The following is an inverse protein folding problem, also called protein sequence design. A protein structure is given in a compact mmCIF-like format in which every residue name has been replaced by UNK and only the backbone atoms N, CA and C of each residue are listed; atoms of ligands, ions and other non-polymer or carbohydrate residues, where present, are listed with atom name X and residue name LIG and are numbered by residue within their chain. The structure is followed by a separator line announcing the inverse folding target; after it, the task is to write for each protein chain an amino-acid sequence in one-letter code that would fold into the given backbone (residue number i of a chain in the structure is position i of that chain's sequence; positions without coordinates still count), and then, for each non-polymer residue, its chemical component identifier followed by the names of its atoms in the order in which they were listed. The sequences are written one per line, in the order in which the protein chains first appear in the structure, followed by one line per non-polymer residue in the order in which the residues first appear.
data_IF_298281519888
#
_entry.id   IF_298281519888
#
_cell.length_a   1.000
_cell.length_b   1.000
_cell.length_c   1.000
_cell.angle_alpha   90.00
_cell.angle_beta   90.00
_cell.angle_gamma   90.00
#
_symmetry.space_group_name_H-M   'P 1'
#
loop_
_entity.id
_entity.type
_entity.pdbx_description
1 polymer ?
#
# COMPACT_ATOMS: atom_id res chain seq x y z
N UNK A 1 25.70 7.85 -15.64
CA UNK A 1 25.32 7.70 -15.51
C UNK A 1 24.51 8.14 -14.82
N UNK A 2 25.43 8.03 -15.37
CA UNK A 2 24.62 7.85 -15.07
C UNK A 2 23.87 8.32 -14.86
N UNK A 3 24.73 8.47 -15.00
CA UNK A 3 23.92 8.34 -14.75
C UNK A 3 23.36 8.41 -14.21
N UNK A 4 24.13 8.97 -15.07
CA UNK A 4 23.60 8.87 -14.35
C UNK A 4 22.63 8.90 -13.76
N UNK A 5 23.58 9.21 -14.14
CA UNK A 5 22.39 9.34 -13.90
C UNK A 5 22.07 9.45 -13.11
N UNK A 6 22.17 9.93 -13.47
CA UNK A 6 21.37 9.52 -13.04
C UNK A 6 20.92 9.89 -12.40
N UNK A 7 21.35 10.23 -12.61
CA UNK A 7 20.44 9.60 -12.58
C UNK A 7 19.98 9.90 -11.65
N UNK A 8 20.44 9.77 -11.66
CA UNK A 8 19.35 9.84 -11.28
C UNK A 8 18.66 9.99 -10.53
N UNK A 9 19.23 10.47 -11.46
CA UNK A 9 18.83 9.52 -11.08
C UNK A 9 17.98 9.78 -11.05
N UNK A 10 18.11 9.87 -11.03
CA UNK A 10 17.19 9.08 -10.54
C UNK A 10 16.27 9.25 -10.17
N UNK A 11 16.62 9.18 -10.51
CA UNK A 11 16.23 8.47 -9.86
C UNK A 11 15.28 8.22 -9.74
N UNK A 12 14.81 9.03 -9.44
CA UNK A 12 14.31 8.13 -9.34
C UNK A 12 13.22 8.30 -8.77
N UNK A 13 13.90 7.68 -8.67
CA UNK A 13 12.62 7.80 -8.80
C UNK A 13 10.81 7.75 -8.34
N UNK A 14 10.79 7.92 -8.35
CA UNK A 14 9.28 8.30 -8.46
C UNK A 14 8.74 7.09 -9.23
N UNK A 15 9.18 6.96 -10.31
CA UNK A 15 9.02 5.89 -11.35
C UNK A 15 8.38 4.18 -10.35
N UNK A 16 8.85 4.61 -9.35
CA UNK A 16 9.10 3.56 -8.40
C UNK A 16 7.68 3.34 -7.62
N UNK A 17 6.57 3.63 -7.99
CA UNK A 17 5.38 3.15 -7.62
C UNK A 17 4.39 2.56 -7.79
N UNK A 18 4.77 1.23 -8.12
CA UNK A 18 4.15 0.12 -8.45
C UNK A 18 2.89 0.00 -7.95
N UNK A 19 2.17 0.55 -7.23
CA UNK A 19 0.53 0.61 -6.64
C UNK A 19 -0.38 1.33 -7.33
N UNK A 20 0.68 2.40 -7.57
CA UNK A 20 -0.13 3.78 -7.98
C UNK A 20 -0.71 4.49 -7.29
N UNK A 21 -0.23 4.37 -5.91
CA UNK A 21 -0.33 5.41 -4.91
C UNK A 21 -0.01 6.75 -4.78
N UNK A 22 -1.57 7.61 -4.67
CA UNK A 22 -1.29 9.07 -4.94
C UNK A 22 -1.35 10.16 -3.89
N UNK A 23 -0.53 9.89 -3.27
CA UNK A 23 -0.53 10.60 -1.93
C UNK A 23 1.32 10.87 -0.88
N UNK A 24 0.84 11.90 -0.49
CA UNK A 24 2.13 12.21 -0.23
C UNK A 24 2.60 11.37 0.79
N UNK A 25 3.96 10.54 0.95
CA UNK A 25 4.97 9.46 2.21
C UNK A 25 3.81 8.09 1.54
N UNK A 26 3.42 8.06 0.18
CA UNK A 26 3.00 7.03 -0.22
C UNK A 26 3.76 5.70 -0.24
N UNK A 27 3.39 4.64 0.04
CA UNK A 27 4.37 3.38 -0.26
C UNK A 27 4.96 2.97 -1.42
N UNK A 28 6.23 3.30 -1.72
CA UNK A 28 6.66 2.76 -2.95
C UNK A 28 7.29 1.04 -3.12
N UNK A 29 7.67 0.23 -2.25
CA UNK A 29 8.17 -0.60 -1.90
C UNK A 29 8.01 -0.79 -0.81
N UNK A 30 7.56 -2.45 -0.97
CA UNK A 30 8.01 -3.45 0.72
C UNK A 30 8.95 -3.79 1.17
N UNK A 31 9.37 -3.48 2.64
CA UNK A 31 10.32 -3.48 3.05
C UNK A 31 10.60 -4.55 4.35
N UNK A 32 11.28 -5.19 5.12
CA UNK A 32 10.76 -6.05 6.60
C UNK A 32 11.18 -4.78 7.10
N UNK A 33 9.75 -5.31 8.56
CA UNK A 33 9.99 -4.19 9.43
C UNK A 33 9.62 -2.73 9.23
N UNK A 34 8.36 -2.55 7.97
CA UNK A 34 7.60 -1.26 8.07
C UNK A 34 6.51 -1.81 7.30
N UNK A 35 5.67 -1.01 7.14
CA UNK A 35 4.06 -1.22 6.98
C UNK A 35 4.31 -1.37 5.28
N UNK A 36 3.12 -2.59 4.98
CA UNK A 36 3.81 -3.10 3.35
C UNK A 36 2.60 -3.05 3.28
N UNK A 37 2.20 -3.32 1.97
CA UNK A 37 0.99 -3.36 1.02
C UNK A 37 0.76 -4.39 0.21
N UNK A 38 0.05 -5.18 0.40
CA UNK A 38 -0.20 -6.51 -0.26
C UNK A 38 -1.75 -6.23 -1.29
N UNK A 39 -1.07 -5.81 -2.54
CA UNK A 39 -2.73 -6.21 -3.19
C UNK A 39 -3.19 -7.64 -3.90
N UNK A 40 -4.01 -7.72 -3.63
CA UNK A 40 -5.08 -8.88 -4.02
C UNK A 40 -5.96 -8.48 -4.55
N UNK A 41 -6.64 -9.83 -5.11
CA UNK A 41 -7.89 -10.35 -5.41
C UNK A 41 -9.02 -11.37 -4.69
N UNK A 42 -10.18 -11.11 -5.05
CA UNK A 42 -11.00 -12.13 -4.37
C UNK A 42 -12.27 -12.29 -5.14
N UNK A 43 -12.87 -13.28 -5.21
CA UNK A 43 -14.49 -13.10 -5.78
C UNK A 43 -15.65 -12.86 -4.96
N UNK A 44 -16.26 -12.04 -5.25
CA UNK A 44 -17.69 -12.33 -4.50
C UNK A 44 -18.98 -12.16 -5.43
N UNK A 45 -19.25 -13.42 -5.77
CA UNK A 45 -20.76 -13.97 -6.27
C UNK A 45 -20.29 -13.15 -7.94
N UNK A 46 -19.15 -13.90 -8.23
CA UNK A 46 -18.71 -13.86 -9.96
C UNK A 46 -18.19 -12.96 -9.98
N UNK A 47 -17.86 -11.60 -9.26
CA UNK A 47 -17.24 -10.63 -9.15
C UNK A 47 -16.38 -10.52 -8.59
N UNK A 48 -14.75 -9.89 -9.73
CA UNK A 48 -13.25 -10.08 -9.15
C UNK A 48 -13.53 -8.70 -8.70
N UNK A 49 -12.67 -8.51 -7.55
CA UNK A 49 -12.70 -7.79 -6.42
C UNK A 49 -11.14 -7.14 -6.26
N UNK A 50 -10.45 -6.00 -6.53
CA UNK A 50 -9.35 -5.64 -6.40
C UNK A 50 -8.93 -4.66 -5.07
N UNK A 51 -8.42 -5.76 -3.83
CA UNK A 51 -7.88 -4.28 -3.01
C UNK A 51 -6.78 -4.52 -2.71
N UNK A 52 -6.18 -3.57 -2.06
CA UNK A 52 -4.99 -3.66 -0.94
C UNK A 52 -4.70 -3.82 -0.14
N UNK A 53 -4.18 -4.65 0.72
CA UNK A 53 -4.15 -5.15 2.36
C UNK A 53 -2.73 -4.44 3.00
N UNK A 54 -3.04 -3.63 3.89
CA UNK A 54 -2.44 -3.10 4.26
C UNK A 54 -1.72 -3.65 5.63
N UNK A 55 -0.36 -4.12 6.18
CA UNK A 55 0.50 -4.63 7.28
C UNK A 55 0.64 -3.76 8.05
N UNK A 56 0.93 -3.89 9.60
CA UNK A 56 2.02 -2.73 10.27
C UNK A 56 2.91 -3.55 10.21
N UNK A 57 4.38 -2.37 10.94
CA UNK A 57 6.15 -2.99 10.49
C UNK A 57 6.09 -4.06 11.55
N UNK A 58 5.35 -4.80 12.40
CA UNK A 58 5.19 -5.92 13.12
C UNK A 58 4.92 -6.96 13.10
N UNK A 59 3.77 -7.07 11.60
CA UNK A 59 3.09 -8.35 11.39
C UNK A 59 3.74 -9.35 11.52
N UNK A 60 3.03 -10.33 12.29
CA UNK A 60 3.45 -11.11 12.59
C UNK A 60 1.97 -11.94 13.29
N UNK A 61 1.46 -12.49 12.62
CA UNK A 61 0.25 -13.67 12.04
C UNK A 61 0.13 -14.49 13.07
N UNK A 62 1.24 -15.46 13.09
CA UNK A 62 1.66 -16.82 14.44
C UNK A 62 1.78 -16.16 15.68
N UNK A 63 2.12 -15.15 16.19
CA UNK A 63 2.10 -14.93 17.51
C UNK A 63 1.57 -13.86 18.01
N UNK A 64 0.36 -12.72 17.11
CA UNK A 64 -0.79 -11.96 17.81
C UNK A 64 -1.34 -11.74 16.43
N UNK A 65 -2.73 -11.46 16.96
CA UNK A 65 -4.09 -10.58 16.06
C UNK A 65 -4.01 -9.55 16.25
N UNK A 66 -4.39 -8.82 15.19
CA UNK A 66 -4.42 -7.35 14.62
C UNK A 66 -6.01 -6.77 15.08
N UNK A 67 -5.82 -6.20 15.20
CA UNK A 67 -7.60 -5.43 14.92
C UNK A 67 -7.25 -4.77 13.13
N UNK A 68 -8.64 -5.06 12.73
CA UNK A 68 -8.63 -5.31 11.48
C UNK A 68 -9.77 -3.87 11.15
N UNK A 69 -9.41 -2.85 9.80
CA UNK A 69 -10.20 -1.91 9.28
C UNK A 69 -10.18 -1.77 8.12
N UNK A 70 -11.69 -1.96 7.72
CA UNK A 70 -12.14 -1.37 6.15
C UNK A 70 -12.30 -0.39 5.80
N UNK A 71 -11.60 0.09 5.02
CA UNK A 71 -11.25 1.37 4.22
C UNK A 71 -12.09 1.22 3.17
N UNK A 72 -12.91 1.89 2.56
CA UNK A 72 -13.92 1.80 0.94
C UNK A 72 -13.77 3.24 0.18
N UNK A 73 -13.31 3.31 -0.68
CA UNK A 73 -13.44 4.31 -1.62
C UNK A 73 -14.84 4.96 -1.84
N UNK A 74 -15.03 6.32 -2.25
CA UNK A 74 -16.60 6.80 -2.09
C UNK A 74 -16.42 6.59 -3.63
N UNK A 75 -17.53 6.79 -4.45
CA UNK A 75 -18.02 6.75 -5.83
C UNK A 75 -16.93 7.50 -6.97
N UNK A 76 -16.43 7.00 -7.88
CA UNK A 76 -15.60 8.21 -8.56
C UNK A 76 -14.47 7.84 -7.55
N UNK A 77 -14.43 7.44 -6.62
CA UNK A 77 -12.84 7.35 -6.32
C UNK A 77 -11.72 5.94 -6.97
N UNK A 78 -10.76 5.53 -6.43
CA UNK A 78 -10.01 4.50 -6.14
C UNK A 78 -9.18 3.88 -5.15
N UNK A 79 -9.09 2.72 -4.61
CA UNK A 79 -8.34 2.59 -3.99
C UNK A 79 -6.56 2.69 -3.30
N UNK A 80 -6.31 3.40 -4.66
CA UNK A 80 -4.87 4.19 -4.37
C UNK A 80 -5.07 5.31 -4.17
N UNK A 81 -6.32 5.96 -4.15
CA UNK A 81 -6.01 7.33 -3.62
C UNK A 81 -6.88 7.79 -2.13
N UNK A 82 -7.55 8.43 -1.71
CA UNK A 82 -7.95 8.98 0.36
C UNK A 82 -7.69 7.42 0.38
N UNK A 83 -8.42 6.29 0.15
CA UNK A 83 -8.99 5.29 0.94
C UNK A 83 -7.49 5.00 1.35
N UNK A 84 -6.58 4.57 -0.02
CA UNK A 84 -5.25 4.10 0.37
C UNK A 84 -4.60 4.62 1.41
N UNK A 85 -4.69 6.00 1.55
CA UNK A 85 -4.03 7.10 1.96
C UNK A 85 -4.57 6.86 4.05
N UNK A 86 -5.94 6.82 4.09
CA UNK A 86 -6.32 5.93 5.46
C UNK A 86 -5.63 4.90 5.71
N UNK A 87 -5.69 4.04 5.07
CA UNK A 87 -5.62 2.47 5.15
C UNK A 87 -3.68 2.31 5.27
N UNK A 88 -2.46 2.93 5.10
CA UNK A 88 -1.60 3.11 5.09
C UNK A 88 -1.48 4.11 6.98
N UNK A 89 -2.30 5.19 7.19
CA UNK A 89 -2.11 5.49 8.33
C UNK A 89 -2.79 4.89 9.80
N UNK A 90 -3.93 3.78 9.01
CA UNK A 90 -4.30 3.23 10.39
C UNK A 90 -3.05 2.08 10.15
N UNK A 91 -2.45 1.32 8.94
CA UNK A 91 -1.58 0.18 9.58
C UNK A 91 -0.47 0.31 9.96
N UNK A 92 0.08 1.98 10.11
CA UNK A 92 1.17 2.49 10.76
C UNK A 92 0.87 2.82 12.12
N UNK A 93 -0.78 2.59 12.62
CA UNK A 93 -1.21 2.62 14.08
C UNK A 93 -1.40 0.79 14.46
N UNK A 94 -1.01 -0.03 13.47
CA UNK A 94 -1.13 -1.32 13.96
C UNK A 94 -2.37 -1.85 13.49
N UNK A 95 -3.15 -1.44 12.90
CA UNK A 95 -4.23 -2.42 11.71
C UNK A 95 -3.54 -3.20 10.76
N UNK A 96 -4.47 -4.13 10.32
CA UNK A 96 -4.75 -4.39 9.21
C UNK A 96 -5.92 -3.67 8.23
#
# INVERSE_FOLDING_TARGET
MAASAISFGTVLHAQDNPWGLVYEQAITENVPGKVNIHPVKYNLDGIEIAANVYTPADYNPDEKEYPAIIVAHPNGGTKEQVAGLFAQRMAEKGYI
#
